data_IF_683314396520
#
_entry.id   IF_683314396520
#
_cell.length_a   1.000
_cell.length_b   1.000
_cell.length_c   1.000
_cell.angle_alpha   90.00
_cell.angle_beta   90.00
_cell.angle_gamma   90.00
#
_symmetry.space_group_name_H-M   'P 1'
#
loop_
_entity.id
_entity.type
_entity.pdbx_description
1 polymer ?
#
# COMPACT_ATOMS: atom_id res chain seq x y z
N UNK A 1 15.92 2.58 1.86
CA UNK A 1 15.80 1.66 2.28
C UNK A 1 15.08 0.76 1.02
N UNK A 2 15.31 -0.05 0.97
CA UNK A 2 14.86 -0.99 -0.13
C UNK A 2 14.04 -2.55 0.45
N UNK A 3 13.03 -2.80 -0.24
CA UNK A 3 11.78 -4.07 -0.11
C UNK A 3 12.16 -4.58 -1.20
N UNK A 4 11.63 -5.91 -1.13
CA UNK A 4 10.96 -6.55 -2.12
C UNK A 4 9.68 -7.08 -2.14
N UNK A 5 8.96 -7.33 -3.51
CA UNK A 5 7.69 -7.66 -3.83
C UNK A 5 7.38 -9.26 -3.49
N UNK A 6 6.90 -9.53 -2.61
CA UNK A 6 6.68 -10.37 -2.17
C UNK A 6 6.80 -11.58 -1.17
N UNK A 7 7.77 -10.49 0.16
CA UNK A 7 8.41 -10.64 1.18
C UNK A 7 7.55 -10.12 2.13
N UNK A 8 7.75 -10.74 3.33
CA UNK A 8 7.18 -9.95 3.97
C UNK A 8 7.91 -8.84 5.26
N UNK A 9 7.34 -8.16 5.00
CA UNK A 9 7.81 -6.91 5.33
C UNK A 9 7.21 -5.95 6.83
N UNK A 10 7.66 -5.25 7.33
CA UNK A 10 6.68 -3.95 8.27
C UNK A 10 7.43 -2.94 7.96
N UNK A 11 6.53 -2.18 7.86
CA UNK A 11 6.70 -0.72 7.51
C UNK A 11 6.03 0.09 8.81
N UNK A 12 6.82 1.67 8.95
CA UNK A 12 5.95 2.29 9.90
C UNK A 12 5.30 3.54 8.62
N UNK A 13 4.41 4.28 8.84
CA UNK A 13 3.36 5.51 8.67
C UNK A 13 2.20 6.18 9.26
N UNK A 14 1.91 6.89 9.12
CA UNK A 14 0.50 7.42 9.07
C UNK A 14 -0.67 6.82 8.05
N UNK A 15 -1.88 6.37 9.18
CA UNK A 15 -2.93 5.86 8.15
C UNK A 15 -3.58 6.75 7.27
N UNK A 16 -4.08 6.57 6.50
CA UNK A 16 -5.07 7.86 5.54
C UNK A 16 -5.86 7.40 4.99
N UNK A 17 -6.73 8.40 4.73
CA UNK A 17 -7.66 7.98 3.47
C UNK A 17 -7.17 8.70 2.49
N UNK A 18 -6.66 8.46 1.20
CA UNK A 18 -6.16 9.04 -0.26
C UNK A 18 -7.38 8.86 -1.38
N UNK A 19 -7.47 9.59 -2.07
CA UNK A 19 -8.80 9.72 -2.89
C UNK A 19 -7.90 9.81 -4.58
N UNK A 20 -8.18 8.50 -4.80
CA UNK A 20 -7.80 8.06 -6.75
C UNK A 20 -8.57 9.14 -7.62
N UNK A 21 -7.54 10.29 -8.29
CA UNK A 21 -8.42 10.69 -9.30
C UNK A 21 -9.63 9.81 -10.70
N UNK A 22 -10.33 10.86 -11.01
CA UNK A 22 -11.26 10.10 -11.81
C UNK A 22 -10.58 9.71 -13.27
N UNK A 23 -9.07 9.95 -13.54
CA UNK A 23 -8.21 10.06 -14.58
C UNK A 23 -8.29 8.72 -14.46
N UNK A 24 -7.77 7.90 -13.28
CA UNK A 24 -7.27 6.87 -13.50
C UNK A 24 -7.45 5.73 -12.71
N UNK A 25 -8.66 6.18 -12.50
CA UNK A 25 -9.83 4.89 -12.20
C UNK A 25 -10.66 3.81 -13.30
N UNK A 26 -11.13 2.54 -12.57
CA UNK A 26 -11.77 1.95 -13.69
C UNK A 26 -13.13 2.70 -14.12
N UNK A 27 -13.61 3.35 -13.45
CA UNK A 27 -15.15 3.69 -13.79
C UNK A 27 -14.94 5.49 -13.59
N UNK A 28 -14.10 6.02 -13.89
CA UNK A 28 -13.94 7.71 -14.21
C UNK A 28 -14.51 8.23 -13.35
N UNK A 29 -14.99 7.95 -12.17
CA UNK A 29 -15.23 8.44 -10.95
C UNK A 29 -13.96 8.67 -9.77
N UNK A 30 -13.99 9.67 -8.97
CA UNK A 30 -13.04 9.46 -7.55
C UNK A 30 -13.18 8.80 -6.98
N UNK A 31 -12.44 7.65 -6.15
CA UNK A 31 -12.26 6.62 -5.37
C UNK A 31 -11.13 6.80 -3.59
N UNK A 32 -11.78 7.22 -2.97
CA UNK A 32 -11.26 7.07 -1.82
C UNK A 32 -10.67 5.62 -1.15
N UNK A 33 -9.75 5.20 -0.60
CA UNK A 33 -8.91 4.19 -0.47
C UNK A 33 -8.38 4.23 0.80
N UNK A 34 -7.72 2.88 1.45
CA UNK A 34 -7.39 3.54 2.58
C UNK A 34 -5.77 2.93 2.09
N UNK A 35 -4.83 3.83 2.57
CA UNK A 35 -3.55 4.05 2.32
C UNK A 35 -2.45 4.36 3.31
N UNK A 36 -1.32 4.09 3.49
CA UNK A 36 -0.35 3.85 4.69
C UNK A 36 1.01 5.07 3.78
N UNK A 37 0.76 5.96 4.07
CA UNK A 37 1.75 7.59 4.38
C UNK A 37 2.87 7.00 4.36
N UNK A 38 3.87 7.14 4.06
CA UNK A 38 5.26 6.85 4.61
C UNK A 38 6.31 8.24 4.73
N UNK A 39 6.96 7.79 6.06
CA UNK A 39 7.89 8.95 6.41
C UNK A 39 9.07 8.95 5.80
N UNK A 40 9.44 7.69 5.17
CA UNK A 40 10.95 8.17 4.19
C UNK A 40 10.70 7.54 2.82
N UNK A 41 10.54 7.90 1.79
CA UNK A 41 10.67 6.96 1.09
C UNK A 41 11.16 5.84 0.68
N UNK A 42 10.62 4.47 -0.16
CA UNK A 42 11.07 3.63 -0.44
C UNK A 42 11.17 3.22 -1.30
N UNK A 43 12.46 2.33 -1.77
CA UNK A 43 12.44 1.44 -2.99
C UNK A 43 11.92 -0.03 -2.77
N UNK A 44 11.11 -0.27 -4.04
CA UNK A 44 10.74 -1.75 -4.23
C UNK A 44 11.15 -2.42 -4.83
N UNK A 45 11.93 -3.72 -4.77
CA UNK A 45 13.04 -4.29 -6.44
C UNK A 45 11.87 -5.36 -6.45
N UNK A 46 12.09 -6.03 -7.50
CA UNK A 46 11.62 -7.39 -7.93
C UNK A 46 11.74 -8.29 -6.74
N UNK A 47 11.04 -9.38 -6.84
CA UNK A 47 11.87 -10.39 -6.05
C UNK A 47 13.10 -11.56 -7.12
N UNK A 48 13.55 -12.03 -6.48
CA UNK A 48 14.52 -12.76 -7.43
C UNK A 48 13.90 -13.81 -8.48
N UNK A 49 12.55 -14.36 -8.45
CA UNK A 49 11.93 -15.43 -9.14
C UNK A 49 10.93 -14.04 -10.22
N UNK A 50 10.67 -13.32 -9.70
CA UNK A 50 9.69 -12.37 -10.28
C UNK A 50 10.14 -11.58 -11.37
N UNK A 51 9.66 -11.82 -12.82
CA UNK A 51 10.39 -10.93 -13.75
C UNK A 51 9.25 -10.30 -14.64
N UNK A 52 7.97 -10.26 -14.12
CA UNK A 52 7.02 -9.37 -14.59
C UNK A 52 6.70 -7.34 -13.76
N UNK A 53 7.26 -8.06 -12.53
CA UNK A 53 7.15 -6.52 -11.64
C UNK A 53 7.91 -5.63 -12.12
N UNK A 54 7.61 -4.14 -12.14
CA UNK A 54 8.44 -3.64 -12.27
C UNK A 54 9.41 -2.76 -10.76
N UNK A 55 10.48 -2.50 -10.81
CA UNK A 55 11.05 -1.88 -9.61
C UNK A 55 10.72 -0.71 -9.35
N UNK A 56 10.41 -0.15 -8.22
CA UNK A 56 9.69 1.23 -8.12
C UNK A 56 10.41 1.98 -6.71
N UNK A 57 10.50 3.27 -7.39
CA UNK A 57 11.73 3.96 -6.80
C UNK A 57 10.89 5.28 -5.64
N UNK A 58 11.06 6.15 -4.48
CA UNK A 58 10.91 6.57 -4.05
C UNK A 58 9.16 6.62 -3.72
N UNK A 59 8.64 5.58 -3.03
CA UNK A 59 7.20 5.28 -3.44
C UNK A 59 7.28 5.99 -1.97
N UNK A 60 6.12 7.20 -1.68
CA UNK A 60 5.78 7.27 -0.44
C UNK A 60 4.30 7.57 0.44
N UNK A 61 3.83 6.46 -0.58
CA UNK A 61 2.12 5.99 -0.26
C UNK A 61 1.92 4.95 -0.57
N UNK A 62 1.43 3.68 0.29
CA UNK A 62 0.91 2.58 -0.21
C UNK A 62 -0.73 2.10 -0.39
N UNK A 63 -1.39 1.92 -1.20
CA UNK A 63 -2.69 1.23 -1.08
C UNK A 63 -2.54 0.05 -0.51
N UNK A 64 -3.88 0.32 0.31
CA UNK A 64 -3.48 -1.07 1.58
C UNK A 64 -5.14 -1.87 1.09
N UNK A 65 -4.43 -3.44 1.26
CA UNK A 65 -5.34 -4.20 1.08
C UNK A 65 -5.43 -4.61 1.81
N UNK A 66 -7.27 -4.67 2.94
CA UNK A 66 -7.34 -4.56 4.19
C UNK A 66 -8.60 -6.28 4.22
N UNK A 67 -8.43 -6.71 5.29
CA UNK A 67 -9.94 -7.35 5.46
C UNK A 67 -10.41 -7.15 6.23
N UNK A 68 -11.48 -7.85 6.51
CA UNK A 68 -12.77 -7.23 7.59
C UNK A 68 -12.69 -6.63 9.03
N UNK A 69 -11.38 -7.53 9.15
CA UNK A 69 -10.72 -7.08 11.07
C UNK A 69 -9.87 -6.00 10.89
N UNK A 70 -8.88 -6.07 9.36
CA UNK A 70 -8.04 -5.08 9.52
C UNK A 70 -8.79 -3.64 9.20
N UNK A 71 -9.66 -3.76 8.09
CA UNK A 71 -10.84 -2.40 7.60
C UNK A 71 -11.14 -2.16 9.00
N UNK A 72 -11.91 -2.75 10.00
CA UNK A 72 -12.12 -2.07 11.06
C UNK A 72 -11.28 -1.03 11.88
N UNK A 73 -10.22 -1.80 11.96
CA UNK A 73 -8.68 -1.02 12.90
C UNK A 73 -8.18 -0.26 11.89
N UNK A 74 -8.49 0.00 11.33
CA UNK A 74 -8.18 1.09 10.18
C UNK A 74 -9.53 2.35 10.50
N UNK A 75 -10.54 2.09 10.37
CA UNK A 75 -11.26 2.87 10.47
C UNK A 75 -10.38 3.93 11.90
N UNK A 76 -10.66 2.94 12.80
CA UNK A 76 -10.10 3.43 14.54
C UNK A 76 -8.81 4.09 14.46
N UNK A 77 -7.75 3.78 14.09
CA UNK A 77 -6.79 4.57 13.49
C UNK A 77 -6.03 5.63 12.23
N UNK A 78 -7.20 5.75 11.94
CA UNK A 78 -6.73 6.13 10.85
C UNK A 78 -6.50 7.79 11.53
N UNK A 79 -5.59 8.42 10.77
CA UNK A 79 -4.20 9.72 11.23
C UNK A 79 -3.52 9.21 12.13
N UNK A 80 -3.12 8.09 12.37
CA UNK A 80 -2.09 7.77 13.27
C UNK A 80 -1.18 7.13 12.48
N UNK A 81 0.24 7.34 13.42
CA UNK A 81 1.01 6.23 12.98
C UNK A 81 1.00 5.03 13.35
N UNK A 82 1.37 4.09 12.76
CA UNK A 82 1.60 2.45 12.87
C UNK A 82 1.77 1.64 12.61
N UNK A 83 2.80 0.68 12.40
CA UNK A 83 3.33 -0.34 12.08
C UNK A 83 2.50 -1.31 11.42
N UNK A 84 2.91 -1.47 9.72
CA UNK A 84 1.80 -2.59 9.24
C UNK A 84 2.89 -3.92 9.00
N UNK A 85 2.20 -5.20 8.75
CA UNK A 85 2.65 -6.40 8.47
C UNK A 85 2.70 -6.49 7.47
N UNK A 86 2.72 -7.07 6.53
CA UNK A 86 2.31 -7.69 5.26
C UNK A 86 3.35 -7.96 4.18
N UNK A 87 2.91 -8.09 2.65
CA UNK A 87 3.81 -8.58 1.57
C UNK A 87 3.23 -6.92 0.18
N UNK A 88 4.73 -6.57 -0.32
CA UNK A 88 4.15 -5.53 -1.23
C UNK A 88 4.53 -6.87 -2.24
N UNK A 89 3.37 -6.00 -3.31
CA UNK A 89 2.77 -6.22 -4.97
C UNK A 89 2.79 -5.09 -5.71
N UNK A 90 2.79 -5.24 -6.68
CA UNK A 90 2.69 -4.18 -7.72
C UNK A 90 1.52 -4.12 -8.41
N UNK A 91 0.87 -3.01 -8.61
CA UNK A 91 -0.40 -2.72 -9.01
C UNK A 91 -0.60 -4.06 -10.37
N UNK A 92 -2.09 -4.46 -10.60
CA UNK A 92 -2.16 -5.54 -11.93
C UNK A 92 -3.36 -5.16 -11.96
N UNK A 93 -4.45 -4.28 -11.99
CA UNK A 93 -5.55 -4.03 -12.32
C UNK A 93 -6.10 -2.37 -11.79
N UNK A 94 -7.51 -1.95 -12.11
CA UNK A 94 -7.98 -0.50 -12.20
C UNK A 94 -8.85 -0.12 -10.68
N UNK A 95 -8.50 -1.53 -9.92
CA UNK A 95 -8.97 -1.46 -8.69
C UNK A 95 -7.70 -0.57 -7.50
N UNK A 96 -6.32 -1.31 -8.27
CA UNK A 96 -5.49 -0.33 -7.39
C UNK A 96 -4.83 0.64 -8.01
N UNK A 97 -4.64 2.01 -6.74
CA UNK A 97 -4.31 3.18 -7.11
C UNK A 97 -3.00 3.69 -6.73
N UNK A 98 -2.43 3.05 -6.69
CA UNK A 98 -0.82 3.24 -6.12
C UNK A 98 -0.10 2.75 -7.06
N UNK A 99 1.27 2.23 -7.45
CA UNK A 99 2.14 1.32 -7.87
C UNK A 99 2.19 0.51 -7.36
N UNK A 100 2.29 0.44 -5.90
CA UNK A 100 2.72 0.05 -5.33
C UNK A 100 1.55 -0.21 -3.87
N UNK A 101 1.44 -1.75 -3.62
CA UNK A 101 0.50 -1.96 -2.84
C UNK A 101 1.01 -2.68 -1.29
N UNK A 102 -0.06 -2.95 -0.25
CA UNK A 102 0.08 -3.94 1.06
C UNK A 102 -0.65 -4.49 1.12
N UNK A 103 -0.97 -5.42 0.93
CA UNK A 103 -1.64 -6.57 1.36
C UNK A 103 -1.32 -6.77 3.17
N UNK A 104 -1.61 -6.44 3.66
CA UNK A 104 -1.94 -6.17 4.97
C UNK A 104 -2.16 -7.54 5.88
N UNK A 105 -1.24 -7.89 6.83
CA UNK A 105 -1.37 -9.30 7.48
C UNK A 105 -1.64 -8.65 8.67
N UNK A 106 -1.49 -7.44 9.39
CA UNK A 106 -1.65 -7.05 10.73
C UNK A 106 -1.05 -5.77 11.06
N UNK A 107 -1.94 -4.79 11.81
CA UNK A 107 -1.62 -3.24 11.82
C UNK A 107 -1.43 -3.36 13.50
N UNK A 108 -0.35 -2.92 13.97
CA UNK A 108 0.12 -2.33 15.21
C UNK A 108 0.79 -1.07 15.37
N UNK A 109 0.39 -0.56 16.53
CA UNK A 109 0.65 0.79 17.07
C UNK A 109 1.52 0.68 17.69
#
# INVERSE_FOLDING_TARGET
QSFKYDVPVTLEGTLMSSTADASITYDEKPHQFPALKLHKPISVLRAPKETDCQPEMGVTILHLVLKEKEMAQFKKLKGKVVKLSGTLFHSDNGHHFTSVLLDVKSINR
#
